data_IF_334252075194
#
_entry.id   IF_334252075194
#
_cell.length_a   1.000
_cell.length_b   1.000
_cell.length_c   1.000
_cell.angle_alpha   90.00
_cell.angle_beta   90.00
_cell.angle_gamma   90.00
#
_symmetry.space_group_name_H-M   'P 1'
#
loop_
_entity.id
_entity.type
_entity.pdbx_description
1 polymer ?
#
# COMPACT_ATOMS: atom_id res chain seq x y z
N UNK A 1 4.61 -19.47 -1.70
CA UNK A 1 4.10 -18.03 -0.46
C UNK A 1 4.96 -17.32 -1.01
N UNK A 2 3.92 -15.94 -1.29
CA UNK A 2 4.80 -14.84 -1.48
C UNK A 2 5.75 -14.49 -0.02
N UNK A 3 6.71 -13.83 -0.12
CA UNK A 3 7.26 -13.03 1.19
C UNK A 3 7.47 -11.69 1.02
N UNK A 4 7.20 -11.18 2.17
CA UNK A 4 7.01 -9.17 1.94
C UNK A 4 7.83 -9.19 3.03
N UNK A 5 8.24 -8.13 3.17
CA UNK A 5 9.14 -6.94 4.32
C UNK A 5 8.41 -5.47 3.78
N UNK A 6 7.78 -5.23 5.73
CA UNK A 6 6.97 -4.08 5.51
C UNK A 6 8.13 -3.29 6.75
N UNK A 7 8.50 -1.85 6.10
CA UNK A 7 9.58 -1.34 7.16
C UNK A 7 8.34 0.07 7.09
N UNK A 8 8.41 0.46 8.50
CA UNK A 8 7.04 1.07 9.55
C UNK A 8 5.98 0.23 9.73
N UNK A 9 5.69 -0.21 10.96
CA UNK A 9 4.32 -0.63 11.22
C UNK A 9 4.02 0.67 12.06
N UNK A 10 3.33 1.50 11.46
CA UNK A 10 2.90 2.66 12.17
C UNK A 10 0.97 2.54 11.43
N UNK A 11 0.37 3.41 11.43
CA UNK A 11 -1.11 3.60 10.78
C UNK A 11 -1.30 2.35 9.67
N UNK A 12 -0.45 2.84 8.53
CA UNK A 12 -0.43 2.20 7.21
C UNK A 12 -0.06 1.12 7.07
N UNK A 13 1.38 0.78 7.65
CA UNK A 13 1.66 -0.47 7.74
C UNK A 13 1.23 -1.83 8.39
N UNK A 14 1.08 -1.08 9.45
CA UNK A 14 0.05 -1.97 10.03
C UNK A 14 -1.71 -2.72 9.50
N UNK A 15 -1.85 -1.67 8.66
CA UNK A 15 -3.46 -2.03 8.33
C UNK A 15 -2.67 -3.07 6.88
N UNK A 16 -1.61 -2.86 6.56
CA UNK A 16 -1.49 -3.35 5.02
C UNK A 16 -1.15 -5.31 5.77
N UNK A 17 -0.22 -4.73 7.00
CA UNK A 17 0.12 -6.06 7.63
C UNK A 17 -1.10 -7.26 7.94
N UNK A 18 -2.56 -6.58 8.75
CA UNK A 18 -3.30 -7.55 8.65
C UNK A 18 -4.23 -7.93 7.66
N UNK A 19 -3.75 -6.66 6.72
CA UNK A 19 -4.61 -7.53 5.47
C UNK A 19 -3.82 -8.55 4.61
N UNK A 20 -2.29 -8.63 4.83
CA UNK A 20 -1.63 -10.07 4.29
C UNK A 20 -1.87 -10.78 4.95
N UNK A 21 -2.14 -10.50 6.48
CA UNK A 21 -2.12 -11.87 7.14
C UNK A 21 -3.63 -12.85 7.08
N UNK A 22 -4.82 -11.70 6.50
CA UNK A 22 -5.83 -12.25 6.38
C UNK A 22 -6.10 -13.02 4.80
N UNK A 23 -5.35 -12.65 4.16
CA UNK A 23 -5.01 -13.47 2.97
C UNK A 23 -3.43 -14.40 3.09
N UNK A 24 -3.01 -14.95 4.31
CA UNK A 24 -2.05 -16.00 4.42
C UNK A 24 -0.69 -15.46 3.61
N UNK A 25 -0.23 -14.48 3.88
CA UNK A 25 0.80 -13.99 3.47
C UNK A 25 2.06 -13.61 4.00
N UNK A 26 3.32 -14.70 3.99
CA UNK A 26 4.33 -14.77 4.20
C UNK A 26 4.67 -13.10 5.05
N UNK A 27 4.97 -12.22 6.07
CA UNK A 27 5.21 -11.33 6.54
C UNK A 27 6.55 -11.27 7.47
N UNK A 28 7.33 -9.99 7.11
CA UNK A 28 8.43 -9.78 7.64
C UNK A 28 8.16 -8.46 8.28
N UNK A 29 7.79 -7.87 9.74
CA UNK A 29 7.57 -6.33 10.11
C UNK A 29 8.87 -5.97 10.50
N UNK A 30 9.32 -4.88 10.28
CA UNK A 30 10.31 -3.72 10.73
C UNK A 30 9.59 -2.59 11.15
N UNK A 31 10.32 -1.95 12.48
CA UNK A 31 10.05 -0.69 12.69
C UNK A 31 10.87 -0.79 14.08
N UNK A 32 11.70 0.47 14.01
CA UNK A 32 12.38 1.57 15.00
C UNK A 32 11.99 1.29 16.70
N UNK A 33 10.76 1.70 16.39
CA UNK A 33 9.54 1.43 17.57
C UNK A 33 9.06 0.12 17.69
N UNK A 34 9.80 -0.19 19.87
CA UNK A 34 9.24 -1.38 20.19
C UNK A 34 7.65 -1.53 20.24
N UNK A 35 7.22 -0.55 20.52
CA UNK A 35 5.75 -0.73 20.65
C UNK A 35 4.77 -0.98 19.55
N UNK A 36 5.25 -0.36 18.48
CA UNK A 36 4.70 -0.96 17.01
C UNK A 36 5.23 -2.22 16.54
N UNK A 37 5.91 -2.31 17.09
CA UNK A 37 6.55 -4.33 16.93
C UNK A 37 5.67 -4.79 17.64
N UNK A 38 5.50 -5.17 18.62
CA UNK A 38 4.75 -5.64 19.43
C UNK A 38 3.21 -5.29 19.11
N UNK A 39 2.64 -4.42 18.90
CA UNK A 39 0.80 -4.49 17.89
C UNK A 39 1.10 -4.66 16.88
N UNK A 40 2.17 -4.94 16.37
CA UNK A 40 2.26 -5.82 14.85
C UNK A 40 2.22 -7.56 14.85
N UNK A 41 2.60 -7.64 16.02
CA UNK A 41 3.06 -9.46 16.18
C UNK A 41 1.62 -10.40 15.86
N UNK A 42 0.94 -9.90 16.18
CA UNK A 42 -0.60 -10.49 15.79
C UNK A 42 -0.60 -10.58 14.16
N UNK A 43 -0.32 -10.08 13.31
CA UNK A 43 -0.37 -9.86 12.22
C UNK A 43 0.63 -9.90 10.96
N UNK A 44 2.12 -10.71 11.26
CA UNK A 44 2.99 -10.63 10.64
C UNK A 44 3.35 -12.19 11.14
N UNK A 45 4.04 -12.71 10.51
CA UNK A 45 4.82 -14.09 10.33
C UNK A 45 5.88 -13.78 11.68
N UNK A 46 7.18 -12.77 11.25
CA UNK A 46 8.22 -12.41 11.91
C UNK A 46 8.13 -11.10 12.63
N UNK A 47 8.58 -10.06 13.30
CA UNK A 47 8.98 -9.31 13.47
C UNK A 47 10.56 -8.62 14.13
N UNK A 48 10.97 -7.96 13.16
CA UNK A 48 12.14 -7.16 13.99
C UNK A 48 12.11 -5.48 14.36
N UNK A 49 12.89 -5.46 15.55
CA UNK A 49 13.00 -4.05 15.88
C UNK A 49 14.34 -3.63 15.11
N UNK A 50 14.19 -2.33 14.73
CA UNK A 50 16.06 -1.98 13.74
C UNK A 50 15.39 -1.04 13.18
N UNK A 51 16.50 0.05 12.82
CA UNK A 51 16.71 1.29 12.33
C UNK A 51 17.18 0.51 10.87
N UNK A 52 15.66 1.09 9.60
CA UNK A 52 15.99 0.72 8.24
C UNK A 52 16.95 1.74 7.20
N UNK A 53 16.90 2.94 8.39
CA UNK A 53 17.98 3.97 7.53
C UNK A 53 19.44 3.11 7.50
N UNK A 54 20.12 2.40 8.91
CA UNK A 54 21.27 1.49 8.72
C UNK A 54 21.36 0.40 7.68
N UNK A 55 21.84 0.55 6.90
CA UNK A 55 22.05 -0.60 5.40
C UNK A 55 22.85 -2.19 5.98
N UNK A 56 23.57 -1.75 7.22
CA UNK A 56 23.85 -2.87 7.17
C UNK A 56 23.37 -3.76 8.35
N UNK A 57 21.94 -3.34 8.79
CA UNK A 57 20.71 -3.60 9.46
C UNK A 57 20.07 -4.70 7.97
N UNK A 58 19.89 -3.74 7.12
CA UNK A 58 18.91 -4.12 6.16
C UNK A 58 19.75 -5.59 5.25
N UNK A 59 20.69 -5.14 5.06
CA UNK A 59 21.47 -6.53 4.10
C UNK A 59 21.33 -7.70 5.22
N UNK A 60 21.24 -7.37 6.63
CA UNK A 60 21.09 -8.65 7.73
C UNK A 60 19.75 -9.18 7.48
N UNK A 61 18.71 -8.46 6.89
CA UNK A 61 17.11 -9.27 6.34
C UNK A 61 17.67 -9.80 5.01
N UNK A 62 18.63 -10.16 4.26
CA UNK A 62 18.22 -10.51 3.35
C UNK A 62 17.37 -10.40 2.14
N UNK A 63 17.37 -9.00 1.92
CA UNK A 63 16.58 -7.84 1.42
C UNK A 63 15.94 -9.13 -0.33
N UNK A 64 17.11 -9.18 -0.92
CA UNK A 64 16.47 -10.07 -2.23
C UNK A 64 15.68 -11.21 -2.16
N UNK A 65 15.59 -11.84 -0.64
CA UNK A 65 14.81 -12.98 -0.96
C UNK A 65 13.33 -12.60 -0.80
N UNK A 66 12.88 -11.28 -0.82
CA UNK A 66 11.25 -10.72 -0.84
C UNK A 66 11.08 -10.70 -2.03
N UNK A 67 9.54 -11.15 -2.02
CA UNK A 67 9.07 -10.59 -3.64
C UNK A 67 8.99 -9.60 -3.49
N UNK A 68 8.14 -8.58 -2.41
CA UNK A 68 7.83 -7.47 -2.38
C UNK A 68 8.22 -6.91 -0.74
N UNK A 69 9.35 -5.37 -1.26
CA UNK A 69 9.22 -4.57 0.21
C UNK A 69 8.55 -3.23 0.17
N UNK A 70 8.06 -2.95 1.27
CA UNK A 70 7.03 -1.80 1.21
C UNK A 70 7.38 -1.05 2.58
N UNK A 71 7.65 0.06 1.64
CA UNK A 71 8.12 1.44 2.52
C UNK A 71 7.33 2.28 2.33
N UNK A 72 6.72 2.20 4.49
CA UNK A 72 5.44 2.37 4.89
C UNK A 72 5.58 3.84 5.85
N UNK A 73 6.76 4.21 6.00
CA UNK A 73 7.50 5.76 6.46
C UNK A 73 6.36 6.60 6.07
N UNK A 74 5.84 7.44 6.82
CA UNK A 74 5.31 8.40 6.10
C UNK A 74 5.05 9.77 6.75
N UNK A 75 6.32 10.06 8.12
CA UNK A 75 6.34 11.00 8.72
C UNK A 75 7.88 11.46 8.60
N UNK A 76 8.73 10.69 8.05
CA UNK A 76 9.79 11.47 7.76
C UNK A 76 10.18 10.80 6.00
N UNK A 77 10.34 11.67 5.22
CA UNK A 77 10.46 11.73 3.76
C UNK A 77 11.67 11.55 3.30
N UNK A 78 12.87 11.80 4.62
CA UNK A 78 14.56 11.70 4.33
C UNK A 78 14.45 10.17 4.30
N UNK A 79 14.24 9.60 5.48
CA UNK A 79 14.12 8.20 5.93
C UNK A 79 13.61 7.35 4.49
N UNK A 80 12.26 7.66 4.59
CA UNK A 80 11.47 7.25 3.43
C UNK A 80 12.69 7.17 2.06
N UNK A 81 13.25 7.93 1.39
CA UNK A 81 13.88 8.07 0.45
C UNK A 81 14.98 6.67 0.80
N UNK A 82 15.97 7.47 1.81
CA UNK A 82 16.97 6.44 1.92
C UNK A 82 16.74 4.83 1.61
N UNK A 83 15.93 4.69 2.82
CA UNK A 83 15.47 3.35 2.89
C UNK A 83 15.05 2.69 1.80
N UNK A 84 14.29 3.22 0.42
CA UNK A 84 13.72 3.02 -0.77
C UNK A 84 15.11 2.61 -1.35
N UNK A 85 16.14 3.74 -1.84
CA UNK A 85 17.55 3.75 -2.32
C UNK A 85 18.33 2.27 -1.62
N UNK A 86 18.18 2.15 -0.30
CA UNK A 86 19.15 0.91 -0.14
C UNK A 86 18.59 -0.38 -0.38
N UNK A 87 16.93 -0.55 -0.56
CA UNK A 87 16.54 -1.80 -0.84
C UNK A 87 16.51 -2.14 -2.48
N UNK A 88 17.01 -1.19 -3.02
CA UNK A 88 17.02 -1.16 -4.62
C UNK A 88 18.55 -1.82 -4.53
N UNK A 89 19.63 -0.79 -4.01
CA UNK A 89 20.75 -0.91 -3.89
C UNK A 89 21.04 -2.65 -3.67
N UNK A 90 20.36 -2.94 -2.69
CA UNK A 90 20.76 -4.68 -1.93
C UNK A 90 19.32 -5.60 -3.05
N UNK A 91 19.16 -5.68 -4.02
CA UNK A 91 18.57 -6.34 -5.13
C UNK A 91 17.72 -6.93 -4.42
N UNK A 92 16.50 -5.53 -4.06
CA UNK A 92 14.86 -5.74 -3.83
C UNK A 92 14.15 -5.69 -5.18
N UNK A 93 13.48 -6.98 -5.39
CA UNK A 93 12.74 -7.30 -6.29
C UNK A 93 11.58 -6.53 -6.97
N UNK A 94 11.04 -5.69 -5.97
CA UNK A 94 10.35 -5.37 -6.22
C UNK A 94 9.95 -4.15 -4.82
N UNK A 95 9.43 -2.75 -4.74
CA UNK A 95 9.72 -2.18 -3.67
C UNK A 95 8.60 -0.59 -3.86
N UNK A 96 7.84 -1.55 -2.85
CA UNK A 96 6.58 -0.29 -3.06
C UNK A 96 6.37 0.79 -1.88
N UNK A 97 6.79 2.07 -2.04
CA UNK A 97 6.62 3.30 -0.97
C UNK A 97 5.66 4.47 -1.01
N UNK A 98 5.18 4.59 0.15
CA UNK A 98 4.37 5.35 0.88
C UNK A 98 4.59 6.80 0.22
N UNK A 99 3.93 7.48 -0.35
CA UNK A 99 4.31 9.11 -0.26
C UNK A 99 2.94 9.97 0.98
N UNK A 100 3.01 11.01 0.76
CA UNK A 100 2.23 11.39 1.70
C UNK A 100 1.97 13.20 1.08
N UNK A 101 2.72 13.35 -0.24
CA UNK A 101 2.08 14.50 -1.18
C UNK A 101 2.71 13.93 -2.65
N UNK A 102 2.15 14.64 -3.62
CA UNK A 102 2.75 14.35 -5.07
C UNK A 102 3.77 14.44 -5.19
N UNK A 103 5.00 15.45 -4.74
CA UNK A 103 6.52 15.63 -5.28
C UNK A 103 7.11 14.36 -4.48
N UNK A 104 6.54 13.95 -3.22
CA UNK A 104 6.98 12.77 -2.67
C UNK A 104 7.40 11.36 -3.69
N UNK A 105 6.05 11.35 -3.99
CA UNK A 105 5.57 10.40 -5.49
C UNK A 105 6.49 10.53 -6.35
N UNK A 106 7.18 11.40 -7.12
CA UNK A 106 7.92 12.06 -7.88
C UNK A 106 9.63 11.39 -7.53
N UNK A 107 9.74 11.82 -6.54
CA UNK A 107 11.34 11.76 -5.95
C UNK A 107 11.44 10.33 -5.40
N UNK A 108 10.34 9.52 -5.13
CA UNK A 108 10.31 8.12 -4.50
C UNK A 108 10.52 6.91 -6.02
N UNK A 109 9.63 7.69 -7.13
CA UNK A 109 9.84 6.87 -8.27
C UNK A 109 11.50 7.21 -9.05
N UNK A 110 11.69 8.09 -8.99
CA UNK A 110 12.95 7.98 -9.35
C UNK A 110 13.93 7.66 -8.34
N UNK A 111 14.18 7.95 -7.10
CA UNK A 111 14.66 6.93 -6.47
C UNK A 111 14.70 5.51 -6.42
N UNK A 112 14.22 4.68 -7.10
CA UNK A 112 14.19 3.31 -7.53
C UNK A 112 12.55 2.71 -6.93
N UNK A 113 11.87 3.44 -6.64
CA UNK A 113 10.63 2.74 -5.39
C UNK A 113 10.27 2.03 -7.15
N UNK A 114 9.32 0.88 -7.50
CA UNK A 114 8.52 0.43 -8.83
C UNK A 114 7.42 0.93 -8.40
N UNK A 115 6.63 0.52 -7.41
CA UNK A 115 5.13 1.67 -7.13
C UNK A 115 5.26 2.64 -6.03
N UNK A 116 4.33 3.73 -5.98
CA UNK A 116 4.16 4.54 -4.92
C UNK A 116 3.03 4.73 -4.56
N UNK A 117 3.01 4.74 -3.78
CA UNK A 117 1.10 4.26 -3.27
C UNK A 117 0.67 5.96 -1.96
N UNK A 118 0.03 6.62 -2.96
CA UNK A 118 -0.56 7.94 -1.71
C UNK A 118 -1.90 7.82 -1.26
N UNK A 119 -1.88 7.15 0.31
CA UNK A 119 -3.53 6.48 0.69
C UNK A 119 -4.21 7.84 0.71
N UNK A 120 -3.54 8.71 1.03
CA UNK A 120 -4.80 9.48 1.50
C UNK A 120 -5.26 10.33 0.42
N UNK A 121 -4.89 10.60 -0.90
CA UNK A 121 -5.28 10.94 -2.26
C UNK A 121 -6.16 9.71 -2.86
N UNK A 122 -5.82 8.69 -2.76
CA UNK A 122 -6.79 7.43 -3.12
C UNK A 122 -7.98 7.65 -2.35
N UNK A 123 -8.31 7.01 -1.13
CA UNK A 123 -9.12 7.50 0.25
C UNK A 123 -10.07 8.50 0.20
N UNK A 124 -9.29 9.79 -0.30
CA UNK A 124 -9.96 11.34 -0.72
C UNK A 124 -10.95 11.24 -1.62
N UNK A 125 -10.16 10.83 -3.02
CA UNK A 125 -11.14 10.44 -4.51
C UNK A 125 -12.19 9.69 -4.46
N UNK A 126 -11.93 8.62 -3.30
CA UNK A 126 -12.91 7.42 -3.87
C UNK A 126 -13.96 8.29 -2.23
N UNK A 127 -13.92 8.62 -1.15
CA UNK A 127 -14.77 9.52 -0.47
C UNK A 127 -15.43 10.39 -1.28
N UNK A 128 -14.75 11.54 -1.55
CA UNK A 128 -15.62 12.37 -3.00
C UNK A 128 -16.12 11.58 -3.77
N UNK A 129 -16.25 10.92 -4.58
CA UNK A 129 -17.31 10.25 -5.78
C UNK A 129 -18.37 9.73 -4.90
N UNK A 130 -17.98 8.93 -3.56
CA UNK A 130 -19.12 8.23 -2.73
C UNK A 130 -20.35 9.43 -2.33
N UNK A 131 -19.66 10.50 -2.19
CA UNK A 131 -20.34 11.70 -1.18
C UNK A 131 -21.24 12.26 -2.67
N UNK A 132 -20.49 12.25 -3.45
CA UNK A 132 -21.19 12.93 -4.72
C UNK A 132 -22.24 12.85 -4.99
N UNK A 133 -22.43 11.04 -4.82
CA UNK A 133 -23.72 10.12 -5.78
C UNK A 133 -24.16 9.30 -4.63
N UNK A 134 -25.14 9.33 -4.67
CA UNK A 134 -26.02 8.55 -3.40
C UNK A 134 -25.72 7.06 -4.15
N UNK A 135 -26.18 6.74 -5.23
CA UNK A 135 -25.87 4.79 -6.00
C UNK A 135 -24.42 4.60 -5.82
N UNK A 136 -23.71 5.52 -6.16
CA UNK A 136 -22.23 4.91 -6.05
C UNK A 136 -21.50 4.31 -4.63
N UNK A 137 -21.19 3.03 -4.52
CA UNK A 137 -20.92 2.09 -3.49
C UNK A 137 -19.38 2.01 -3.15
N UNK A 138 -18.81 1.99 -5.03
CA UNK A 138 -17.18 1.81 -5.04
C UNK A 138 -17.06 2.18 -6.28
N UNK A 139 -15.80 2.78 -6.70
CA UNK A 139 -14.98 3.20 -8.10
C UNK A 139 -13.75 2.67 -8.05
N UNK A 140 -13.05 2.00 -8.90
CA UNK A 140 -11.91 2.09 -9.41
C UNK A 140 -11.07 2.66 -11.03
N UNK A 141 -10.82 4.16 -11.14
CA UNK A 141 -10.15 4.74 -11.94
C UNK A 141 -9.20 3.70 -12.75
N UNK A 142 -9.39 3.41 -13.94
CA UNK A 142 -8.83 3.04 -14.77
C UNK A 142 -7.61 3.81 -15.23
N UNK A 143 -8.17 4.93 -15.58
CA UNK A 143 -7.31 5.66 -16.71
C UNK A 143 -7.51 6.75 -16.68
N UNK A 144 -6.85 8.26 -16.83
CA UNK A 144 -7.57 9.84 -17.07
C UNK A 144 -9.35 9.32 -16.98
N UNK A 145 -9.85 8.75 -18.19
CA UNK A 145 -11.02 8.53 -18.43
C UNK A 145 -12.05 7.75 -18.77
N UNK A 146 -11.49 7.01 -17.90
CA UNK A 146 -12.04 5.67 -18.09
C UNK A 146 -11.99 5.18 -16.41
N UNK A 147 -13.21 4.95 -15.81
CA UNK A 147 -13.22 4.11 -14.43
C UNK A 147 -14.47 3.03 -14.36
N UNK A 148 -14.47 2.11 -13.45
CA UNK A 148 -15.26 1.13 -13.30
C UNK A 148 -16.35 1.34 -11.82
N UNK A 149 -17.06 1.40 -11.75
CA UNK A 149 -18.13 2.19 -10.85
C UNK A 149 -18.89 0.74 -10.25
N UNK A 150 -18.71 0.61 -9.25
CA UNK A 150 -20.11 -0.33 -8.40
C UNK A 150 -21.01 0.45 -7.36
N UNK A 151 -22.26 0.49 -8.75
CA UNK A 151 -23.50 1.13 -7.85
C UNK A 151 -24.74 -0.06 -7.20
N UNK A 152 -25.49 0.58 -6.14
CA UNK A 152 -26.85 0.17 -5.93
C UNK A 152 -27.82 0.23 -7.40
N UNK A 153 -28.36 -0.85 -7.14
CA UNK A 153 -28.64 -1.03 -8.42
C UNK A 153 -30.68 -0.20 -8.24
N UNK A 154 -30.71 0.36 -9.07
CA UNK A 154 -31.64 1.63 -9.50
C UNK A 154 -33.17 0.95 -9.15
N UNK A 155 -34.53 1.22 -8.36
CA UNK A 155 -35.11 0.42 -7.95
C UNK A 155 -35.87 -0.02 -9.72
N UNK A 156 -35.96 1.08 -10.43
CA UNK A 156 -36.43 0.70 -11.78
C UNK A 156 -35.42 -0.08 -12.90
N UNK A 157 -34.62 -0.70 -12.75
CA UNK A 157 -34.19 -1.52 -13.33
C UNK A 157 -34.30 -3.15 -12.65
N UNK A 158 -35.18 -3.22 -11.63
CA UNK A 158 -34.94 -4.32 -10.96
C UNK A 158 -36.20 -5.30 -12.30
N UNK A 159 -36.22 -6.30 -11.96
CA UNK A 159 -36.67 -7.14 -12.85
C UNK A 159 -36.65 -7.04 -14.41
N UNK A 160 -35.92 -5.88 -15.48
CA UNK A 160 -35.48 -5.80 -16.81
C UNK A 160 -34.32 -6.42 -16.85
N UNK A 161 -33.94 -6.58 -18.10
CA UNK A 161 -33.16 -7.05 -19.00
C UNK A 161 -32.14 -5.88 -19.16
N UNK A 162 -30.50 -6.14 -19.51
CA UNK A 162 -30.02 -5.68 -19.55
C UNK A 162 -30.36 -4.34 -20.90
N UNK A 163 -30.45 -5.42 -22.05
CA UNK A 163 -30.98 -4.39 -23.41
C UNK A 163 -32.23 -3.95 -23.37
N UNK A 164 -33.49 -3.91 -21.84
CA UNK A 164 -34.79 -3.16 -22.20
C UNK A 164 -34.13 -2.13 -21.13
N UNK A 165 -32.66 -1.84 -20.47
CA UNK A 165 -32.24 -0.62 -19.42
C UNK A 165 -31.44 0.42 -20.22
N UNK A 166 -30.99 -0.24 -21.56
CA UNK A 166 -30.38 0.66 -22.96
C UNK A 166 -28.85 0.93 -21.98
N UNK A 167 -28.43 -0.17 -21.29
CA UNK A 167 -27.01 0.24 -20.59
C UNK A 167 -26.30 -0.54 -21.89
N UNK A 168 -24.97 -0.08 -22.17
CA UNK A 168 -24.04 -0.38 -23.17
C UNK A 168 -22.61 -0.11 -22.82
#
# INVERSE_FOLDING_TARGET
>A
MKQILIIGLGRFGLHVAKKLNEMHTQVLGVDSSEERVKAALPYVTNAEIGDAGNQEFLKSLGISNFDVCIVAIGTDFLASLEVTSHLKELGAKRVVSRAARDLQEKFLLRNGADVVVYPEKLVGSLTAVQCSSENVLDYIQVSKDFAVFEIALPEDWIGKSIGEIGVR
#
